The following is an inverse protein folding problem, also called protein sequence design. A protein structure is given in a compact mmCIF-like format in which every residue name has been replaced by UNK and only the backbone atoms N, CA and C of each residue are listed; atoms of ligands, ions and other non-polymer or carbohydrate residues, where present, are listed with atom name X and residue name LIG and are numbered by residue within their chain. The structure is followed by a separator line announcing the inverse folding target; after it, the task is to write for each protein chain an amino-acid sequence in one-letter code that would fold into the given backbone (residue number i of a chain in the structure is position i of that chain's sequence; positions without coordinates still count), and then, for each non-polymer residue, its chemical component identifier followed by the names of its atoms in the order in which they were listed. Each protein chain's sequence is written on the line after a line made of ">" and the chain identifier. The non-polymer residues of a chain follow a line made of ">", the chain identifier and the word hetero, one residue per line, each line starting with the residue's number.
data_IF_300491942947
#
_entry.id   IF_300491942947
#
_cell.length_a   1.000
_cell.length_b   1.000
_cell.length_c   1.000
_cell.angle_alpha   90.00
_cell.angle_beta   90.00
_cell.angle_gamma   90.00
#
_symmetry.space_group_name_H-M   'P 1'
#
loop_
_entity.id
_entity.type
_entity.pdbx_description
1 polymer ?
#
# COMPACT_ATOMS: atom_id res chain seq x y z
N UNK A 1 9.24 1.93 -3.78
CA UNK A 1 8.56 1.93 -4.98
C UNK A 1 7.63 1.10 -4.34
N UNK A 2 5.45 0.65 -4.57
CA UNK A 2 5.14 0.05 -4.05
C UNK A 2 5.53 -1.55 -3.91
N UNK A 3 6.20 -2.23 -4.93
CA UNK A 3 6.93 -3.70 -5.04
C UNK A 3 7.75 -3.77 -4.05
N UNK A 4 8.67 -3.12 -3.95
CA UNK A 4 9.81 -3.16 -2.29
C UNK A 4 8.80 -3.01 -1.27
N UNK A 5 7.86 -2.59 -0.87
CA UNK A 5 7.38 -2.47 0.29
C UNK A 5 6.41 -3.71 0.49
N UNK A 6 5.90 -4.20 -0.49
CA UNK A 6 4.84 -5.52 -0.48
C UNK A 6 5.35 -6.24 -0.39
N UNK A 7 6.90 -6.56 -0.39
CA UNK A 7 7.74 -7.29 -0.83
C UNK A 7 8.24 -7.47 1.12
N UNK A 8 8.57 -6.74 1.68
CA UNK A 8 9.28 -6.57 2.73
C UNK A 8 8.10 -6.11 3.95
N UNK A 9 6.68 -6.03 4.13
CA UNK A 9 5.94 -5.96 4.82
C UNK A 9 4.83 -6.79 4.83
N UNK A 10 4.39 -7.79 3.95
CA UNK A 10 3.19 -8.90 3.32
C UNK A 10 4.34 -10.23 3.38
N UNK A 11 5.37 -10.21 2.46
CA UNK A 11 6.15 -11.16 1.94
C UNK A 11 7.12 -11.93 3.03
N UNK A 12 7.73 -10.98 3.44
CA UNK A 12 8.53 -11.23 4.70
C UNK A 12 7.80 -12.27 5.92
N UNK A 13 6.24 -11.98 6.61
CA UNK A 13 6.26 -12.65 7.14
C UNK A 13 5.77 -14.36 7.16
N UNK A 14 5.86 -14.47 5.92
CA UNK A 14 5.32 -15.88 5.51
C UNK A 14 5.43 -16.44 3.90
N UNK A 15 3.99 -17.38 3.96
CA UNK A 15 4.00 -17.81 2.36
C UNK A 15 2.24 -17.99 2.35
N UNK A 16 1.47 -17.60 1.75
CA UNK A 16 0.17 -17.59 1.46
C UNK A 16 -0.17 -18.77 1.10
N UNK A 17 -1.24 -19.68 1.97
CA UNK A 17 -1.62 -20.85 1.64
C UNK A 17 -2.64 -21.75 1.16
N UNK A 18 -2.75 -20.48 -0.29
CA UNK A 18 -3.53 -20.32 -1.34
C UNK A 18 -3.72 -18.58 -2.10
N UNK A 19 -4.01 -19.03 -3.27
CA UNK A 19 -4.05 -18.26 -4.48
C UNK A 19 -5.54 -16.61 -3.62
N UNK A 20 -6.68 -17.50 -2.73
CA UNK A 20 -7.79 -16.46 -1.96
C UNK A 20 -6.90 -16.11 -0.80
N UNK A 21 -6.39 -16.71 -0.52
CA UNK A 21 -5.28 -15.80 0.75
C UNK A 21 -4.40 -14.71 0.24
N UNK A 22 -3.83 -15.17 -0.57
CA UNK A 22 -2.78 -14.34 -1.48
C UNK A 22 -3.76 -12.91 -1.83
N UNK A 23 -4.84 -13.35 -2.40
CA UNK A 23 -5.83 -11.92 -2.50
C UNK A 23 -5.98 -11.24 -1.63
N UNK A 24 -6.49 -11.86 -0.29
CA UNK A 24 -7.08 -11.71 0.87
C UNK A 24 -6.09 -10.31 1.45
N UNK A 25 -4.70 -11.01 1.44
CA UNK A 25 -3.74 -10.23 2.48
C UNK A 25 -3.35 -8.70 1.51
N UNK A 26 -3.23 -9.18 0.79
CA UNK A 26 -2.58 -8.29 -0.65
C UNK A 26 -3.87 -7.02 -0.74
N UNK A 27 -4.66 -7.76 -1.03
CA UNK A 27 -5.63 -6.68 -0.70
C UNK A 27 -6.12 -5.95 0.44
N UNK A 28 -6.48 -6.16 1.45
CA UNK A 28 -6.05 -5.45 3.01
C UNK A 28 -4.86 -4.81 3.16
N UNK A 29 -3.50 -5.65 2.28
CA UNK A 29 -2.43 -4.39 2.66
C UNK A 29 -2.94 -2.96 1.95
N UNK A 30 -3.32 -3.46 0.27
CA UNK A 30 -3.31 -2.31 -0.22
C UNK A 30 -4.52 -1.12 0.37
N UNK A 31 -5.45 -1.54 0.71
CA UNK A 31 -7.45 -0.97 0.88
C UNK A 31 -6.68 -0.38 2.36
N UNK A 32 -6.22 -1.31 3.41
CA UNK A 32 -6.63 -0.90 4.93
C UNK A 32 -5.01 0.30 5.49
N UNK A 33 -3.77 -0.52 4.72
CA UNK A 33 -2.94 -0.02 4.89
C UNK A 33 -1.92 1.06 4.01
N UNK A 34 -1.35 0.08 2.85
CA UNK A 34 -0.70 0.99 2.10
C UNK A 34 -1.32 2.59 1.05
N UNK A 35 -2.55 2.62 0.90
CA UNK A 35 -3.37 3.42 0.52
C UNK A 35 -3.38 4.52 1.66
N UNK A 36 -3.94 4.60 2.13
CA UNK A 36 -4.85 5.53 3.35
C UNK A 36 -3.56 5.90 4.22
N UNK A 37 -2.70 4.57 4.68
CA UNK A 37 -2.04 5.09 6.08
C UNK A 37 -0.81 5.08 5.65
N UNK A 38 -0.26 4.38 4.87
CA UNK A 38 1.69 4.29 4.29
C UNK A 38 1.80 5.60 4.03
N UNK A 39 2.88 6.36 4.78
CA UNK A 39 3.59 7.58 4.43
C UNK A 39 5.33 7.20 2.99
N UNK A 40 4.98 8.29 1.92
CA UNK A 40 6.39 7.74 1.53
C UNK A 40 7.03 9.58 1.40
N UNK A 41 8.05 9.27 1.98
CA UNK A 41 8.95 10.35 0.93
C UNK A 41 8.88 11.33 0.29
N UNK A 42 8.89 10.22 -1.23
CA UNK A 42 8.71 11.47 -2.63
C UNK A 42 7.91 11.46 -2.63
N UNK A 43 6.84 11.63 -1.73
CA UNK A 43 5.56 12.56 -2.47
C UNK A 43 5.73 13.39 -1.03
N UNK A 44 6.30 13.68 -0.26
CA UNK A 44 6.30 14.51 1.03
C UNK A 44 5.73 13.75 2.39
N UNK A 45 5.87 12.84 2.53
CA UNK A 45 5.33 11.99 3.62
C UNK A 45 3.40 11.96 4.00
N UNK A 46 3.39 11.32 2.85
CA UNK A 46 2.16 11.47 2.62
C UNK A 46 1.27 10.06 2.01
N UNK A 47 -0.08 9.97 2.62
CA UNK A 47 -0.24 8.24 2.09
C UNK A 47 -0.48 8.74 0.68
N UNK A 48 -0.61 7.98 -0.02
CA UNK A 48 -1.09 7.96 -1.87
C UNK A 48 -2.42 9.18 -1.83
N UNK A 49 -4.03 8.15 -1.11
CA UNK A 49 -5.17 9.17 -1.21
C UNK A 49 -4.70 10.52 -0.91
N UNK A 50 -3.79 10.72 0.24
CA UNK A 50 -3.18 11.91 0.71
C UNK A 50 -3.20 13.05 -0.33
N UNK A 51 -1.76 11.88 -1.11
CA UNK A 51 -1.74 13.07 -1.88
C UNK A 51 -2.33 13.17 -3.53
N UNK A 52 -3.24 12.08 -3.76
CA UNK A 52 -3.84 11.87 -4.55
C UNK A 52 -5.26 13.39 -4.69
N UNK A 53 -5.45 13.12 -3.22
CA UNK A 53 -6.23 14.18 -2.99
C UNK A 53 -6.09 15.80 -3.37
N UNK A 54 -5.07 15.93 -2.43
CA UNK A 54 -4.28 16.93 -3.05
C UNK A 54 -3.83 17.78 -4.49
N UNK A 55 -4.01 16.61 -5.03
CA UNK A 55 -2.93 17.28 -6.67
C UNK A 55 -4.58 16.85 -7.39
N UNK A 56 -5.90 16.63 -7.64
CA UNK A 56 -6.60 16.49 -7.88
C UNK A 56 -7.65 18.15 -7.10
N UNK A 57 -7.54 18.56 -6.41
CA UNK A 57 -8.09 19.77 -5.45
C UNK A 57 -7.15 20.80 -6.08
N UNK A 58 -6.44 20.82 -6.77
CA UNK A 58 -5.18 22.01 -7.41
C UNK A 58 -5.47 21.76 -8.78
N UNK A 59 -6.00 21.06 -9.38
CA UNK A 59 -6.24 20.92 -10.75
C UNK A 59 -7.87 21.73 -10.96
#
# INVERSE_FOLDING_TARGET
>A
SFWSRLKAEVMESGVFLSLDDARAEIGDYIDNYYNPVRKHSGIGYRSPVQFEFNHISKN
#
